data_IF_950421788066
#
_entry.id   IF_950421788066
#
_cell.length_a   1.000
_cell.length_b   1.000
_cell.length_c   1.000
_cell.angle_alpha   90.00
_cell.angle_beta   90.00
_cell.angle_gamma   90.00
#
_symmetry.space_group_name_H-M   'P 1'
#
loop_
_entity.id
_entity.type
_entity.pdbx_description
1 polymer ?
#
# COMPACT_ATOMS: atom_id res chain seq x y z
N UNK A 1 -11.20 13.74 9.06
CA UNK A 1 -11.18 12.36 8.28
C UNK A 1 -10.43 12.62 6.90
N UNK A 2 -10.96 13.13 6.09
CA UNK A 2 -9.73 13.34 4.40
C UNK A 2 -8.19 13.39 5.00
N UNK A 3 -8.30 14.13 5.60
CA UNK A 3 -6.39 14.46 5.25
C UNK A 3 -5.53 12.93 6.06
N UNK A 4 -6.15 12.66 6.94
CA UNK A 4 -5.68 11.25 7.80
C UNK A 4 -5.58 9.95 6.44
N UNK A 5 -6.83 10.11 5.75
CA UNK A 5 -7.03 9.40 4.50
C UNK A 5 -5.82 9.84 3.21
N UNK A 6 -5.86 10.97 3.15
CA UNK A 6 -4.29 11.12 2.38
C UNK A 6 -3.32 10.49 2.41
N UNK A 7 -2.97 11.12 4.16
CA UNK A 7 -1.69 10.32 4.51
C UNK A 7 -1.61 9.11 4.57
N UNK A 8 -2.02 8.34 4.85
CA UNK A 8 -2.54 6.61 4.79
C UNK A 8 -2.67 6.91 3.48
N UNK A 9 -3.74 6.88 2.64
CA UNK A 9 -3.14 6.96 1.28
C UNK A 9 -1.69 6.97 0.16
N UNK A 10 -1.12 8.00 0.68
CA UNK A 10 0.37 7.86 0.54
C UNK A 10 1.10 7.19 1.26
N UNK A 11 0.97 6.58 2.16
CA UNK A 11 1.80 5.63 2.99
C UNK A 11 1.59 4.64 2.41
N UNK A 12 0.86 3.81 2.20
CA UNK A 12 0.11 2.64 1.49
C UNK A 12 0.87 2.84 0.18
N UNK A 13 0.75 3.32 -0.52
CA UNK A 13 1.21 3.50 -1.98
C UNK A 13 2.91 3.38 -2.43
N UNK A 14 3.58 3.76 -1.26
CA UNK A 14 4.43 4.10 -0.86
C UNK A 14 5.38 2.54 -0.68
N UNK A 15 4.80 1.57 0.59
CA UNK A 15 4.89 0.57 0.78
C UNK A 15 4.52 -0.49 -0.61
N UNK A 16 3.45 -0.39 -1.11
CA UNK A 16 3.28 -1.47 -2.19
C UNK A 16 4.10 -1.24 -3.65
N UNK A 17 4.81 0.00 -3.60
CA UNK A 17 5.81 0.16 -4.79
C UNK A 17 6.88 -0.57 -3.99
N UNK A 18 7.23 -0.36 -3.11
CA UNK A 18 8.61 -1.00 -2.57
C UNK A 18 8.48 -2.79 -2.13
N UNK A 19 6.95 -3.08 -1.62
CA UNK A 19 6.99 -4.59 -1.97
C UNK A 19 6.85 -5.19 -2.93
N UNK A 20 6.74 -4.43 -4.49
CA UNK A 20 6.25 -4.65 -5.90
C UNK A 20 8.21 -4.61 -6.11
N UNK A 21 8.49 -3.58 -6.07
CA UNK A 21 10.00 -3.74 -6.47
C UNK A 21 10.86 -5.28 -6.34
N UNK A 22 10.95 -5.14 -4.18
CA UNK A 22 11.42 -6.76 -3.49
C UNK A 22 10.62 -8.07 -4.32
N UNK A 23 9.46 -8.08 -4.94
CA UNK A 23 9.06 -9.28 -5.45
C UNK A 23 9.45 -9.43 -6.72
N UNK A 24 9.75 -8.07 -7.94
CA UNK A 24 9.79 -8.07 -9.13
C UNK A 24 11.47 -8.36 -9.09
N UNK A 25 12.68 -8.06 -7.91
CA UNK A 25 13.85 -8.13 -7.78
C UNK A 25 14.39 -9.88 -7.37
N UNK A 26 13.36 -10.50 -6.60
CA UNK A 26 13.36 -11.48 -5.78
C UNK A 26 14.66 -11.13 -4.67
N UNK A 27 14.67 -10.10 -3.96
CA UNK A 27 14.99 -9.43 -3.01
C UNK A 27 14.45 -9.83 -2.00
N UNK A 28 15.17 -10.00 -0.70
CA UNK A 28 14.37 -11.01 0.58
C UNK A 28 14.85 -10.01 1.67
N UNK A 29 14.17 -9.92 2.17
CA UNK A 29 14.58 -9.06 4.02
C UNK A 29 13.91 -9.45 4.92
N UNK A 30 14.37 -9.22 6.04
CA UNK A 30 13.99 -9.54 7.05
C UNK A 30 13.40 -8.19 8.28
N UNK A 31 12.27 -8.14 9.23
CA UNK A 31 11.83 -6.73 9.44
C UNK A 31 10.83 -7.34 10.74
N UNK A 32 10.83 -6.98 12.13
CA UNK A 32 10.30 -6.53 13.10
C UNK A 32 10.15 -9.37 13.00
N UNK A 33 11.48 -9.25 12.90
CA UNK A 33 11.28 -11.27 13.14
C UNK A 33 10.16 -11.79 11.76
N UNK A 34 10.05 -10.58 10.85
CA UNK A 34 9.48 -11.73 9.57
C UNK A 34 10.44 -11.20 8.53
N UNK A 35 10.50 -12.91 8.07
CA UNK A 35 11.11 -12.88 6.30
C UNK A 35 10.71 -12.45 5.79
N UNK A 36 10.81 -11.70 4.48
CA UNK A 36 10.03 -11.36 3.78
C UNK A 36 10.36 -12.00 2.01
N UNK A 37 10.07 -13.05 2.04
CA UNK A 37 10.34 -13.67 0.89
C UNK A 37 9.65 -13.37 -0.54
N UNK A 38 9.76 -13.42 -2.06
CA UNK A 38 9.05 -13.07 -3.32
C UNK A 38 7.46 -13.18 -2.99
N UNK A 39 6.89 -14.25 -2.37
CA UNK A 39 5.88 -14.84 -2.50
C UNK A 39 5.03 -13.60 -1.25
N UNK A 40 5.64 -13.33 0.41
CA UNK A 40 5.04 -12.13 1.10
C UNK A 40 5.31 -11.09 0.59
N UNK A 41 6.35 -10.29 -0.07
CA UNK A 41 6.32 -9.30 -1.22
C UNK A 41 5.31 -9.44 -1.87
N UNK A 42 4.86 -10.03 -2.71
CA UNK A 42 3.47 -10.19 -3.77
C UNK A 42 2.79 -9.76 -3.16
N UNK A 43 1.82 -10.49 -2.08
CA UNK A 43 0.85 -10.90 -1.49
C UNK A 43 0.91 -9.49 -0.74
N UNK A 44 1.68 -8.61 0.09
CA UNK A 44 1.89 -7.21 0.97
C UNK A 44 1.41 -6.19 -0.25
N UNK A 45 2.10 -6.31 -1.45
CA UNK A 45 2.07 -5.57 -2.82
C UNK A 45 0.36 -5.29 -2.85
N UNK A 46 -0.06 -6.51 -2.98
CA UNK A 46 -1.69 -6.14 -3.81
C UNK A 46 -2.22 -5.94 -2.49
N UNK A 47 -1.80 -5.97 -1.12
CA UNK A 47 -2.77 -5.36 -0.10
C UNK A 47 -2.91 -4.10 -0.06
N UNK A 48 -1.23 -3.56 -0.33
CA UNK A 48 -1.27 -2.17 0.25
C UNK A 48 -1.82 -1.34 -1.04
N UNK A 49 -1.88 -2.17 -2.30
CA UNK A 49 -2.22 -1.29 -3.58
C UNK A 49 -3.97 -1.18 -3.29
N UNK A 50 -4.48 -2.19 -3.07
CA UNK A 50 -5.81 -2.29 -2.77
C UNK A 50 -6.30 -1.51 -2.05
N UNK A 51 -5.38 -1.26 -0.48
CA UNK A 51 -5.54 -0.06 0.26
C UNK A 51 -5.64 1.17 0.12
N UNK A 52 -4.72 1.28 -1.02
CA UNK A 52 -4.46 2.77 -1.26
C UNK A 52 -5.52 3.23 -2.25
N UNK A 53 -5.95 2.04 -3.05
CA UNK A 53 -7.19 2.75 -3.96
C UNK A 53 -7.70 3.01 -3.22
N UNK A 54 -8.90 2.19 -2.46
CA UNK A 54 -10.23 2.39 -1.63
C UNK A 54 -9.52 3.75 -0.93
N UNK A 55 -8.65 4.12 -0.12
CA UNK A 55 -8.43 5.07 0.55
C UNK A 55 -8.40 6.62 -0.34
N UNK A 56 -7.43 6.47 -1.52
CA UNK A 56 -7.66 7.98 -2.35
C UNK A 56 -8.79 7.87 -2.87
N UNK A 57 -10.02 6.51 -2.99
CA UNK A 57 -11.27 7.51 -3.00
C UNK A 57 -11.68 7.32 -3.04
N UNK A 58 -12.00 7.27 -1.47
CA UNK A 58 -12.71 8.02 -0.09
C UNK A 58 -11.75 9.60 -0.01
N UNK A 59 -11.01 9.47 0.09
CA UNK A 59 -10.27 11.01 0.32
C UNK A 59 -10.41 12.39 -0.86
N UNK A 60 -10.70 11.73 -1.92
CA UNK A 60 -10.88 12.82 -3.05
C UNK A 60 -12.20 12.72 -3.69
N UNK A 61 -12.99 11.59 -3.08
CA UNK A 61 -14.42 11.71 -3.17
C UNK A 61 -15.22 13.42 -2.89
N UNK A 62 -15.38 13.76 -4.26
CA UNK A 62 -16.72 15.18 -4.48
C UNK A 62 -17.88 14.45 -3.11
N UNK A 63 -18.21 15.51 -2.23
CA UNK A 63 -19.46 15.57 -1.46
C UNK A 63 -20.68 15.14 -2.98
N UNK A 64 -21.54 14.24 -2.12
CA UNK A 64 -23.15 14.15 -3.40
C UNK A 64 -23.57 15.74 -3.44
N UNK A 65 -24.12 16.50 -4.38
CA UNK A 65 -24.40 17.60 -4.82
C UNK A 65 -26.06 16.91 -4.35
N UNK A 66 -26.03 18.26 -2.61
CA UNK A 66 -27.42 18.11 -1.90
C UNK A 66 -28.76 18.57 -3.03
#
# INVERSE_FOLDING_TARGET
MKEIAKFFCGWESCHGALHTYFWLTGMEFTAFGIRFTPGVNALAAACDIVIAVALGVYAWRRPAKA
#
